data_IF_426411294584
#
_entry.id   IF_426411294584
#
_cell.length_a   1.000
_cell.length_b   1.000
_cell.length_c   1.000
_cell.angle_alpha   90.00
_cell.angle_beta   90.00
_cell.angle_gamma   90.00
#
_symmetry.space_group_name_H-M   'P 1'
#
loop_
_entity.id
_entity.type
_entity.pdbx_description
1 polymer ?
#
# COMPACT_ATOMS: atom_id res chain seq x y z
N UNK A 1 2.16 7.33 -49.55
CA UNK A 1 0.27 6.98 -49.01
C UNK A 1 0.41 6.21 -47.52
N UNK A 2 0.63 4.71 -47.81
CA UNK A 2 0.54 3.56 -46.76
C UNK A 2 1.61 3.59 -45.33
N UNK A 3 2.99 4.30 -46.08
CA UNK A 3 4.03 4.70 -45.16
C UNK A 3 3.66 5.77 -44.50
N UNK A 4 3.27 6.62 -44.54
CA UNK A 4 2.73 8.14 -44.24
C UNK A 4 1.35 7.22 -42.98
N UNK A 5 0.70 7.13 -43.25
CA UNK A 5 -0.22 6.46 -42.42
C UNK A 5 0.28 5.46 -41.18
N UNK A 6 1.36 4.30 -41.62
CA UNK A 6 1.98 4.14 -40.51
C UNK A 6 2.43 4.30 -39.76
N UNK A 7 3.86 5.68 -39.84
CA UNK A 7 3.87 6.17 -39.17
C UNK A 7 3.05 7.10 -37.62
N UNK A 8 1.87 8.10 -38.42
CA UNK A 8 0.87 8.84 -38.21
C UNK A 8 0.36 7.64 -37.00
N UNK A 9 -0.48 6.63 -37.34
CA UNK A 9 -0.38 5.30 -36.64
C UNK A 9 0.03 4.76 -35.35
N UNK A 10 1.70 5.22 -35.89
CA UNK A 10 2.59 4.93 -34.53
C UNK A 10 2.88 5.95 -33.54
N UNK A 11 2.50 7.40 -33.96
CA UNK A 11 2.99 8.43 -33.32
C UNK A 11 1.65 8.58 -32.38
N UNK A 12 0.58 8.10 -32.80
CA UNK A 12 -0.53 8.32 -32.43
C UNK A 12 -1.21 7.27 -30.71
N UNK A 13 -0.43 6.21 -31.48
CA UNK A 13 0.23 5.02 -30.16
C UNK A 13 1.03 5.24 -29.16
N UNK A 14 2.06 5.93 -29.29
CA UNK A 14 3.04 6.62 -28.48
C UNK A 14 2.41 7.67 -27.65
N UNK A 15 1.82 8.31 -28.03
CA UNK A 15 0.80 9.65 -27.27
C UNK A 15 -0.02 9.56 -26.30
N UNK A 16 -0.90 7.94 -26.39
CA UNK A 16 -1.41 7.44 -25.66
C UNK A 16 -0.74 6.51 -24.20
N UNK A 17 0.21 5.88 -24.03
CA UNK A 17 1.24 5.57 -23.56
C UNK A 17 1.77 6.98 -22.23
N UNK A 18 1.48 8.41 -22.82
CA UNK A 18 2.54 8.94 -21.61
C UNK A 18 0.97 9.71 -20.69
N UNK A 19 -0.18 9.29 -20.60
CA UNK A 19 -1.06 9.69 -20.02
C UNK A 19 -1.12 8.33 -18.43
N UNK A 20 -0.96 9.17 -17.87
CA UNK A 20 -1.23 8.34 -15.82
C UNK A 20 0.30 7.80 -15.63
N UNK A 21 0.88 9.24 -15.09
CA UNK A 21 2.14 9.95 -13.74
C UNK A 21 1.37 9.98 -13.13
N UNK A 22 0.70 10.06 -12.49
CA UNK A 22 -0.16 10.90 -11.47
C UNK A 22 0.67 10.51 -10.26
N UNK A 23 1.04 11.59 -9.78
CA UNK A 23 2.05 12.20 -9.01
C UNK A 23 1.24 11.65 -7.40
N UNK A 24 1.93 10.69 -6.76
CA UNK A 24 1.55 10.05 -5.53
C UNK A 24 1.60 10.89 -4.35
N UNK A 25 1.13 11.97 -4.73
CA UNK A 25 1.32 12.98 -3.67
C UNK A 25 0.74 12.46 -1.97
N UNK A 26 0.27 11.46 -2.04
CA UNK A 26 -0.63 10.85 -0.72
C UNK A 26 0.57 10.37 0.44
N UNK A 27 0.16 10.11 0.99
CA UNK A 27 0.70 9.50 2.68
C UNK A 27 1.49 8.27 2.29
N UNK A 28 2.66 8.25 2.39
CA UNK A 28 3.32 6.83 2.10
C UNK A 28 2.93 5.82 2.79
N UNK A 29 2.71 4.68 1.57
CA UNK A 29 2.02 3.53 2.48
C UNK A 29 3.34 2.80 3.06
N UNK A 30 3.28 2.14 3.78
CA UNK A 30 4.57 1.11 4.27
C UNK A 30 4.29 -0.30 4.17
N UNK A 31 5.15 -1.54 3.91
CA UNK A 31 4.61 -2.36 3.84
C UNK A 31 5.78 -3.44 4.98
N UNK A 32 4.98 -4.51 5.69
CA UNK A 32 6.32 -5.02 6.52
C UNK A 32 5.74 -6.62 6.55
N UNK A 33 6.59 -7.42 6.70
CA UNK A 33 6.06 -8.75 6.41
C UNK A 33 6.52 -9.43 7.57
N UNK A 34 5.50 -9.91 8.47
CA UNK A 34 5.65 -10.85 9.91
C UNK A 34 4.70 -11.74 10.16
N UNK A 35 4.97 -12.53 11.57
CA UNK A 35 3.81 -13.50 11.80
C UNK A 35 2.76 -12.54 13.05
N UNK A 36 1.84 -12.95 12.62
CA UNK A 36 0.08 -12.44 13.55
C UNK A 36 0.39 -13.31 14.74
N UNK A 37 0.54 -12.05 15.91
CA UNK A 37 0.31 -12.26 17.28
C UNK A 37 -0.98 -12.69 17.98
N UNK A 38 -1.81 -11.84 18.01
CA UNK A 38 -2.63 -11.71 18.33
C UNK A 38 -3.56 -10.61 17.24
N UNK A 39 -5.36 -11.31 17.09
CA UNK A 39 -6.19 -10.15 16.91
C UNK A 39 -6.82 -9.49 18.07
N UNK A 40 -7.33 -8.55 18.38
CA UNK A 40 -8.28 -8.18 19.16
C UNK A 40 -9.15 -7.11 18.68
N UNK A 41 -10.15 -7.03 18.21
CA UNK A 41 -11.32 -6.74 17.58
C UNK A 41 -10.88 -6.10 16.08
N UNK A 42 -10.19 -4.66 16.14
CA UNK A 42 -9.76 -4.00 14.84
C UNK A 42 -7.75 -3.72 15.23
N UNK A 43 -7.43 -4.16 16.77
CA UNK A 43 -6.32 -4.19 16.61
C UNK A 43 -5.38 -5.31 15.59
N UNK A 44 -4.31 -5.37 15.21
CA UNK A 44 -3.76 -6.17 14.25
C UNK A 44 -2.38 -6.20 15.11
N UNK A 45 -1.80 -7.28 15.90
CA UNK A 45 -0.39 -7.21 16.11
C UNK A 45 0.79 -8.12 15.50
N UNK A 46 1.67 -7.53 15.06
CA UNK A 46 2.62 -8.36 14.04
C UNK A 46 4.27 -8.55 14.60
N UNK A 47 4.72 -9.86 14.80
CA UNK A 47 5.92 -9.39 15.06
C UNK A 47 6.93 -9.31 13.42
N UNK A 48 7.58 -8.38 13.93
CA UNK A 48 8.58 -8.28 12.93
C UNK A 48 9.89 -8.31 13.20
N UNK A 49 10.62 -9.92 13.13
CA UNK A 49 11.61 -10.10 13.48
C UNK A 49 12.52 -10.73 14.58
N UNK A 50 13.06 -10.90 15.35
CA UNK A 50 13.30 -11.38 16.97
C UNK A 50 12.34 -10.55 18.11
N UNK A 51 12.66 -8.89 18.02
CA UNK A 51 12.40 -8.06 18.95
C UNK A 51 11.41 -7.37 18.51
N UNK A 52 10.91 -6.90 17.18
CA UNK A 52 9.86 -5.88 16.98
C UNK A 52 8.52 -6.43 16.58
N UNK A 53 7.91 -5.43 17.13
CA UNK A 53 6.29 -5.76 16.97
C UNK A 53 5.90 -4.57 16.09
N UNK A 54 4.67 -4.79 15.58
CA UNK A 54 3.62 -3.97 14.62
C UNK A 54 2.85 -4.18 15.47
N UNK A 55 1.91 -3.01 15.54
CA UNK A 55 0.78 -2.85 15.79
C UNK A 55 -0.29 -1.79 14.45
N UNK A 56 -1.59 -2.53 14.38
CA UNK A 56 -2.06 -1.65 13.26
C UNK A 56 -3.32 -2.41 13.35
N UNK A 57 -4.11 -0.85 13.24
CA UNK A 57 -5.74 -0.95 13.30
C UNK A 57 -6.02 -1.16 12.12
N UNK A 58 -7.05 -1.91 11.78
CA UNK A 58 -7.69 -2.26 10.61
C UNK A 58 -8.76 -1.43 10.60
N UNK A 59 -9.79 -1.06 9.80
CA UNK A 59 -11.29 -0.65 9.33
C UNK A 59 -12.26 -0.92 8.61
N UNK A 60 -12.80 -0.58 8.29
CA UNK A 60 -14.45 -1.09 7.22
C UNK A 60 -13.41 -0.94 5.89
N UNK A 61 -12.47 -0.43 5.41
CA UNK A 61 -11.75 0.09 4.49
C UNK A 61 -10.26 -1.00 3.77
N UNK A 62 -10.45 -1.64 5.35
CA UNK A 62 -9.00 -2.81 4.92
C UNK A 62 -9.26 -4.23 4.34
N UNK A 63 -8.55 -4.11 3.06
CA UNK A 63 -9.09 -5.34 2.23
C UNK A 63 -7.98 -6.65 3.02
N UNK A 64 -8.85 -7.85 3.89
CA UNK A 64 -8.38 -8.74 3.87
C UNK A 64 -8.24 -9.75 2.72
N UNK A 65 -7.18 -10.33 2.66
CA UNK A 65 -7.15 -11.32 1.62
C UNK A 65 -6.67 -12.71 2.10
N UNK A 66 -7.15 -13.36 2.30
CA UNK A 66 -6.91 -14.89 2.95
C UNK A 66 -7.43 -14.82 4.34
N UNK A 67 -6.81 -15.99 5.12
CA UNK A 67 -7.16 -15.97 6.63
C UNK A 67 -6.02 -15.93 7.34
N UNK A 68 -6.52 -14.42 7.81
CA UNK A 68 -6.40 -13.77 9.01
C UNK A 68 -6.11 -14.57 10.20
N UNK A 69 -5.17 -14.96 10.82
CA UNK A 69 -5.33 -15.67 12.53
C UNK A 69 -4.20 -15.92 13.12
N UNK A 70 -4.03 -15.52 14.27
CA UNK A 70 -2.80 -15.71 14.78
C UNK A 70 -1.78 -16.92 14.03
N UNK A 71 -0.63 -16.53 14.28
CA UNK A 71 0.48 -17.37 13.78
C UNK A 71 0.46 -17.89 12.14
N UNK A 72 -0.42 -16.61 11.62
CA UNK A 72 -0.25 -16.79 10.21
C UNK A 72 0.70 -15.71 9.85
N UNK A 73 1.51 -16.03 8.71
CA UNK A 73 2.72 -15.18 8.46
C UNK A 73 1.62 -13.89 7.21
N UNK A 74 1.93 -12.96 7.51
CA UNK A 74 1.13 -11.92 6.34
C UNK A 74 2.56 -10.87 6.36
N UNK A 75 1.78 -10.12 4.98
CA UNK A 75 2.21 -9.23 4.50
C UNK A 75 1.15 -8.05 4.47
N UNK A 76 1.40 -6.95 5.17
CA UNK A 76 0.81 -6.01 5.76
C UNK A 76 1.38 -4.48 5.05
N UNK A 77 0.17 -3.87 4.39
CA UNK A 77 0.48 -2.56 3.94
C UNK A 77 -0.18 -1.82 4.98
N UNK A 78 0.18 -0.13 5.53
CA UNK A 78 0.26 0.51 6.65
C UNK A 78 0.22 1.63 5.93
N UNK A 79 -0.13 3.12 6.63
CA UNK A 79 -0.40 4.11 6.71
C UNK A 79 0.07 4.56 8.35
N UNK A 80 1.05 5.74 8.23
CA UNK A 80 1.45 6.44 9.78
C UNK A 80 0.46 7.17 9.58
N UNK A 81 -0.51 7.44 10.94
CA UNK A 81 -1.39 8.73 10.46
C UNK A 81 -1.33 8.59 12.30
N UNK A 82 -1.04 10.21 12.48
CA UNK A 82 -0.64 11.44 13.32
C UNK A 82 -2.30 11.23 14.13
N UNK A 83 -2.27 11.22 15.49
CA UNK A 83 -3.39 11.34 15.99
C UNK A 83 -3.42 12.32 16.96
N UNK A 84 -2.05 12.72 17.03
CA UNK A 84 -1.88 14.40 17.58
C UNK A 84 -0.92 14.86 17.22
N UNK A 85 -0.95 16.37 16.78
CA UNK A 85 0.52 16.79 16.75
C UNK A 85 0.86 18.24 17.59
N UNK A 86 1.44 18.27 18.14
CA UNK A 86 1.71 19.43 19.53
C UNK A 86 3.05 20.21 19.18
N UNK A 87 2.76 21.51 18.46
CA UNK A 87 3.58 22.02 18.32
C UNK A 87 4.56 22.88 19.52
N UNK A 88 5.65 22.03 20.15
CA UNK A 88 6.33 23.19 21.16
C UNK A 88 7.17 23.85 20.92
N UNK A 89 6.96 25.94 21.66
CA UNK A 89 7.74 26.43 21.38
C UNK A 89 9.02 26.44 22.36
#
# INVERSE_FOLDING_TARGET
MRRLFLFAVILTVMTIMTGIVFAVNGPKTYRATGVVLSLENDLIVVKKGKKSQLEVIRNADTKVTGNLKPGATVIIQYKMIATTIEVKK
#
